data_IF_824094754435
#
_entry.id   IF_824094754435
#
_cell.length_a   1.000
_cell.length_b   1.000
_cell.length_c   1.000
_cell.angle_alpha   90.00
_cell.angle_beta   90.00
_cell.angle_gamma   90.00
#
_symmetry.space_group_name_H-M   'P 1'
#
loop_
_entity.id
_entity.type
_entity.pdbx_description
1 polymer ?
#
# COMPACT_ATOMS: atom_id res chain seq x y z
N UNK A 1 14.44 2.08 2.97
CA UNK A 1 13.37 2.49 4.35
C UNK A 1 11.84 2.98 3.73
N UNK A 2 10.79 2.93 3.86
CA UNK A 2 9.68 2.98 3.43
C UNK A 2 8.40 3.65 5.00
N UNK A 3 7.52 4.34 4.62
CA UNK A 3 6.74 4.63 5.73
C UNK A 3 5.18 4.63 5.41
N UNK A 4 3.93 3.98 6.17
CA UNK A 4 2.86 3.36 5.71
C UNK A 4 1.64 4.49 6.29
N UNK A 5 0.52 5.28 5.72
CA UNK A 5 -0.28 5.61 6.58
C UNK A 5 -1.65 5.05 6.21
N UNK A 6 -2.69 4.21 7.20
CA UNK A 6 -3.72 3.80 6.74
C UNK A 6 -5.02 4.67 7.13
N UNK A 7 -5.76 4.78 6.46
CA UNK A 7 -7.14 5.91 6.86
C UNK A 7 -8.38 5.51 6.81
N UNK A 8 -9.24 5.62 7.74
CA UNK A 8 -10.59 5.44 7.25
C UNK A 8 -11.41 6.39 6.25
N UNK A 9 -11.75 6.19 5.87
CA UNK A 9 -13.24 7.18 4.88
C UNK A 9 -12.94 8.70 5.43
N UNK A 10 -13.41 8.96 6.23
CA UNK A 10 -13.27 10.40 7.07
C UNK A 10 -11.93 11.00 7.46
N UNK A 11 -11.15 10.29 7.06
CA UNK A 11 -9.66 10.92 7.06
C UNK A 11 -8.97 10.69 8.66
N UNK A 12 -9.75 9.73 9.34
CA UNK A 12 -8.59 9.46 10.53
C UNK A 12 -8.23 8.26 10.59
N UNK A 13 -6.62 8.86 10.63
CA UNK A 13 -5.50 7.73 10.65
C UNK A 13 -5.54 6.29 11.99
N UNK A 14 -5.57 5.19 11.36
CA UNK A 14 -6.16 4.39 12.20
C UNK A 14 -4.48 3.31 12.22
N UNK A 15 -3.86 3.51 11.10
CA UNK A 15 -2.60 2.67 11.36
C UNK A 15 -1.18 3.75 10.99
N UNK A 16 -0.05 3.87 11.83
CA UNK A 16 1.13 4.69 10.82
C UNK A 16 2.24 3.98 11.47
N UNK A 17 3.02 3.85 10.27
CA UNK A 17 4.28 2.69 10.71
C UNK A 17 5.63 3.07 9.43
N UNK A 18 6.39 2.78 10.05
CA UNK A 18 7.65 3.03 9.51
C UNK A 18 8.44 1.17 8.86
N UNK A 19 8.90 1.25 7.91
CA UNK A 19 9.90 -0.08 8.09
C UNK A 19 11.35 0.16 7.38
N UNK A 20 11.63 -1.08 7.20
CA UNK A 20 13.21 -1.17 6.33
C UNK A 20 12.74 -2.19 5.42
N UNK A 21 13.26 -1.75 4.46
CA UNK A 21 13.02 -3.38 3.08
C UNK A 21 14.75 -3.05 2.71
N UNK A 22 15.47 -4.14 2.59
CA UNK A 22 17.01 -5.09 2.19
C UNK A 22 16.71 -4.77 0.54
N UNK A 23 16.65 -3.90 -0.09
CA UNK A 23 16.58 -3.55 -1.12
C UNK A 23 17.15 -2.22 -1.87
N UNK A 24 17.78 -2.26 -2.81
CA UNK A 24 18.81 -1.50 -3.39
C UNK A 24 17.92 -0.23 -4.22
N UNK A 25 16.49 -0.35 -5.00
CA UNK A 25 16.17 0.58 -6.01
C UNK A 25 14.43 0.96 -5.32
N UNK A 26 14.28 2.11 -5.63
CA UNK A 26 13.38 2.83 -5.04
C UNK A 26 12.11 2.26 -5.04
N UNK A 27 11.74 1.75 -6.53
CA UNK A 27 10.53 1.08 -7.16
C UNK A 27 10.09 -0.09 -6.12
N UNK A 28 11.04 -0.97 -6.18
CA UNK A 28 10.88 -2.22 -5.04
C UNK A 28 11.04 -1.64 -3.51
N UNK A 29 11.28 -0.36 -2.76
CA UNK A 29 10.83 0.02 -1.52
C UNK A 29 9.45 0.58 -1.95
N UNK A 30 8.82 1.15 -2.58
CA UNK A 30 7.53 1.52 -2.81
C UNK A 30 6.64 0.04 -2.79
N UNK A 31 7.13 -0.86 -4.01
CA UNK A 31 6.24 -1.54 -3.99
C UNK A 31 6.46 -2.32 -2.39
N UNK A 32 7.07 -2.80 -1.90
CA UNK A 32 7.24 -3.11 -0.75
C UNK A 32 6.50 -2.62 0.22
N UNK A 33 6.15 -1.19 -0.02
CA UNK A 33 5.69 -0.60 1.24
C UNK A 33 4.11 -0.71 0.90
N UNK A 34 3.58 -0.75 -0.05
CA UNK A 34 2.06 -0.73 -0.86
C UNK A 34 1.78 -2.86 -0.14
N UNK A 35 2.66 -3.02 -0.62
CA UNK A 35 2.54 -4.64 0.11
C UNK A 35 2.50 -5.03 1.40
N UNK A 36 3.18 -4.04 2.25
CA UNK A 36 2.86 -4.75 3.75
C UNK A 36 1.77 -3.76 3.82
N UNK A 37 1.07 -2.46 3.41
CA UNK A 37 0.12 -2.16 3.73
C UNK A 37 -1.00 -3.12 3.05
N UNK A 38 -0.88 -4.39 2.16
CA UNK A 38 -2.31 -5.08 2.34
C UNK A 38 -2.55 -5.92 3.21
N UNK A 39 -0.95 -6.39 3.61
CA UNK A 39 -1.52 -7.92 4.65
C UNK A 39 -1.68 -7.22 5.97
N UNK A 40 -1.78 -5.94 6.46
CA UNK A 40 -2.50 -5.09 7.60
C UNK A 40 -3.82 -5.43 7.02
N UNK A 41 -4.44 -4.68 5.90
CA UNK A 41 -5.78 -4.62 5.59
C UNK A 41 -6.57 -5.77 5.10
N UNK A 42 -6.02 -6.99 4.85
CA UNK A 42 -6.44 -7.91 4.80
C UNK A 42 -6.72 -8.83 5.94
N UNK A 43 -5.99 -8.85 7.45
CA UNK A 43 -5.79 -9.01 8.63
C UNK A 43 -7.09 -8.06 8.57
N UNK A 44 -7.22 -7.03 8.84
CA UNK A 44 -8.44 -6.59 9.46
C UNK A 44 -9.93 -6.80 8.16
N UNK A 45 -9.93 -7.48 7.44
CA UNK A 45 -10.80 -8.06 6.51
C UNK A 45 -11.38 -6.64 6.01
N UNK A 46 -11.25 -5.70 5.37
CA UNK A 46 -11.30 -4.95 4.43
C UNK A 46 -11.74 -5.10 3.38
N UNK A 47 -12.83 -4.62 2.52
CA UNK A 47 -13.57 -4.57 1.43
C UNK A 47 -13.12 -3.66 0.39
N UNK A 48 -12.69 -2.53 0.72
CA UNK A 48 -12.44 -1.34 -0.24
C UNK A 48 -11.71 -0.54 0.38
N UNK A 49 -10.68 -0.65 -0.64
CA UNK A 49 -9.08 -0.16 -0.17
C UNK A 49 -8.46 0.11 -1.41
N UNK A 50 -8.47 1.65 -1.27
CA UNK A 50 -7.74 2.58 -1.72
C UNK A 50 -6.13 2.70 -1.47
N UNK A 51 -5.25 2.92 -2.51
CA UNK A 51 -4.04 3.13 -2.62
C UNK A 51 -3.45 4.27 -3.21
N UNK A 52 -2.66 5.16 -1.99
CA UNK A 52 -2.25 6.67 -2.47
C UNK A 52 -0.89 6.54 -2.46
N UNK A 53 0.13 6.74 -3.37
CA UNK A 53 1.47 7.17 -3.91
C UNK A 53 1.74 7.75 -4.82
N UNK A 54 2.58 8.60 -4.92
CA UNK A 54 3.45 9.45 -5.76
C UNK A 54 4.26 8.23 -6.51
N UNK A 55 4.01 7.09 -6.76
CA UNK A 55 4.24 6.08 -7.82
C UNK A 55 3.39 5.14 -8.38
N UNK A 56 2.81 5.51 -9.26
CA UNK A 56 1.58 4.68 -10.26
C UNK A 56 2.88 3.80 -10.76
N UNK A 57 3.89 3.77 -11.06
CA UNK A 57 4.14 2.07 -11.18
C UNK A 57 4.11 1.16 -9.70
N UNK A 58 4.69 1.78 -8.79
CA UNK A 58 4.44 0.79 -7.55
C UNK A 58 3.26 0.00 -7.40
N UNK A 59 2.20 1.04 -7.17
CA UNK A 59 0.53 0.66 -7.01
C UNK A 59 0.01 -0.31 -8.67
N UNK A 60 0.21 -0.07 -9.51
CA UNK A 60 0.26 -1.37 -10.67
C UNK A 60 0.83 -2.11 -10.14
N UNK A 61 2.18 -2.43 -10.48
CA UNK A 61 2.89 -4.02 -9.28
C UNK A 61 2.29 -4.36 -9.16
N UNK A 62 1.61 -3.89 -7.85
CA UNK A 62 1.29 -4.54 -6.62
C UNK A 62 -0.32 -4.75 -6.94
N UNK A 63 -1.15 -4.10 -7.84
CA UNK A 63 -2.27 -4.50 -8.15
C UNK A 63 -2.08 -5.77 -9.19
N UNK A 64 -1.44 -6.00 -10.07
CA UNK A 64 -1.14 -6.98 -11.22
C UNK A 64 -0.81 -8.55 -10.63
N UNK A 65 -0.14 -8.45 -9.24
CA UNK A 65 -0.06 -9.29 -8.38
C UNK A 65 -1.04 -9.66 -7.69
N UNK A 66 -1.47 -8.54 -7.00
CA UNK A 66 -2.89 -9.20 -6.10
C UNK A 66 -3.87 -10.36 -6.53
N UNK A 67 -4.94 -11.22 -5.61
CA UNK A 67 -5.69 -11.73 -5.71
C UNK A 67 -6.33 -11.46 -5.36
N UNK A 68 -6.24 -9.87 -4.75
CA UNK A 68 -7.88 -9.52 -4.08
C UNK A 68 -8.31 -8.10 -4.83
N UNK A 69 -9.38 -7.58 -5.00
CA UNK A 69 -9.92 -6.82 -5.81
C UNK A 69 -9.83 -5.04 -5.10
N UNK A 70 -8.71 -4.83 -5.44
CA UNK A 70 -8.08 -3.35 -5.31
C UNK A 70 -7.97 -2.55 -6.33
N UNK A 71 -8.46 -1.23 -5.83
CA UNK A 71 -8.29 -0.44 -7.28
C UNK A 71 -7.74 1.04 -6.86
N UNK A 72 -6.76 0.97 -8.18
CA UNK A 72 -5.91 2.63 -8.09
C UNK A 72 -7.02 4.14 -8.31
N UNK A 73 -6.37 4.21 -7.90
CA UNK A 73 -7.21 6.07 -8.05
C UNK A 73 -5.95 6.80 -9.10
N UNK A 74 -6.57 6.32 -10.49
CA UNK A 74 -5.61 7.01 -11.12
C UNK A 74 -6.39 8.65 -11.30
N UNK A 75 -5.22 9.25 -10.98
CA UNK A 75 -5.12 11.05 -10.90
C UNK A 75 -5.22 11.48 -12.10
#
# INVERSE_FOLDING_TARGET
>A
MFSVLIRNHNGTTLAAYTGSAYCHDALSVETIAIWEATKILDSWNWDSIIFESDSITAIDLVLSYSPASFRSCKS
#
